data_IF_962816652251
#
_entry.id   IF_962816652251
#
_cell.length_a   1.000
_cell.length_b   1.000
_cell.length_c   1.000
_cell.angle_alpha   90.00
_cell.angle_beta   90.00
_cell.angle_gamma   90.00
#
_symmetry.space_group_name_H-M   'P 1'
#
loop_
_entity.id
_entity.type
_entity.pdbx_description
1 polymer ?
#
# COMPACT_ATOMS: atom_id res chain seq x y z
N UNK A 1 -17.97 -26.99 2.49
CA UNK A 1 -18.66 -25.89 3.11
C UNK A 1 -17.24 -24.89 3.56
N UNK A 2 -16.90 -25.30 4.40
CA UNK A 2 -15.58 -24.91 5.05
C UNK A 2 -14.42 -24.68 4.32
N UNK A 3 -14.36 -25.47 2.98
CA UNK A 3 -13.63 -25.24 2.13
C UNK A 3 -13.54 -24.38 1.46
N UNK A 4 -14.92 -23.61 1.19
CA UNK A 4 -15.70 -22.69 0.55
C UNK A 4 -15.11 -21.41 1.08
N UNK A 5 -15.01 -21.44 2.28
CA UNK A 5 -14.80 -20.39 3.35
C UNK A 5 -13.37 -19.58 3.23
N UNK A 6 -12.68 -21.13 3.33
CA UNK A 6 -11.06 -20.84 3.52
C UNK A 6 -10.17 -19.89 2.27
N UNK A 7 -10.62 -19.63 1.23
CA UNK A 7 -9.93 -19.33 0.05
C UNK A 7 -10.49 -17.68 0.75
N UNK A 8 -12.13 -17.19 1.03
CA UNK A 8 -12.38 -15.91 1.37
C UNK A 8 -11.45 -15.65 2.68
N UNK A 9 -11.61 -16.19 3.69
CA UNK A 9 -10.61 -16.05 4.97
C UNK A 9 -9.18 -15.80 4.40
N UNK A 10 -8.85 -16.54 3.86
CA UNK A 10 -7.15 -15.98 3.41
C UNK A 10 -6.99 -14.67 2.45
N UNK A 11 -8.07 -14.29 1.44
CA UNK A 11 -8.22 -12.98 1.01
C UNK A 11 -8.34 -12.26 2.05
N UNK A 12 -8.97 -11.88 3.07
CA UNK A 12 -9.54 -10.92 3.91
C UNK A 12 -8.25 -11.02 5.19
N UNK A 13 -7.68 -11.99 5.40
CA UNK A 13 -6.30 -11.38 6.28
C UNK A 13 -4.94 -11.36 5.09
N UNK A 14 -4.92 -11.46 3.76
CA UNK A 14 -4.36 -10.69 2.81
C UNK A 14 -4.26 -9.35 3.03
N UNK A 15 -5.36 -8.75 3.52
CA UNK A 15 -5.77 -7.05 3.03
C UNK A 15 -6.01 -6.86 4.71
N UNK A 16 -5.53 -6.05 5.33
CA UNK A 16 -5.74 -5.35 6.32
C UNK A 16 -5.77 -4.05 6.35
N UNK A 17 -5.78 -3.10 5.56
CA UNK A 17 -6.47 -1.80 5.61
C UNK A 17 -7.88 -1.97 6.01
N UNK A 18 -8.07 -0.81 6.06
CA UNK A 18 -9.69 -0.40 6.77
C UNK A 18 -9.93 0.05 5.60
N UNK A 19 -9.61 0.48 4.88
CA UNK A 19 -9.81 1.35 3.60
C UNK A 19 -10.85 0.58 2.89
N UNK A 20 -11.62 0.88 2.36
CA UNK A 20 -12.59 -0.19 0.83
C UNK A 20 -11.39 -0.77 -0.25
N UNK A 21 -11.17 -1.76 -0.27
CA UNK A 21 -10.71 -2.58 -1.68
C UNK A 21 -10.37 -1.16 -3.08
N UNK A 22 -11.77 -0.64 -3.30
CA UNK A 22 -11.62 -0.16 -4.35
C UNK A 22 -11.26 1.48 -3.93
N UNK A 23 -10.96 1.38 -2.88
CA UNK A 23 -10.71 3.05 -2.86
C UNK A 23 -9.49 3.44 -3.57
N UNK A 24 -9.58 4.48 -4.40
CA UNK A 24 -8.40 4.95 -4.77
C UNK A 24 -7.29 5.50 -4.07
N UNK A 25 -6.20 4.92 -4.77
CA UNK A 25 -4.88 5.59 -4.16
C UNK A 25 -4.34 5.94 -5.11
N UNK A 26 -2.42 6.63 -4.72
CA UNK A 26 -1.76 7.08 -5.34
C UNK A 26 -0.60 6.29 -5.56
N UNK A 27 0.19 6.14 -6.94
CA UNK A 27 1.22 5.35 -7.40
C UNK A 27 1.90 5.94 -8.03
N UNK A 28 2.94 5.64 -9.15
CA UNK A 28 3.24 6.41 -9.82
C UNK A 28 3.17 5.35 -11.26
N UNK A 29 3.52 5.99 -12.26
CA UNK A 29 4.14 5.07 -13.65
C UNK A 29 5.12 3.96 -13.38
N UNK A 30 5.90 4.31 -12.42
CA UNK A 30 6.79 3.11 -12.72
C UNK A 30 6.39 2.35 -12.07
N UNK A 31 5.54 1.90 -11.20
CA UNK A 31 4.58 0.62 -10.58
C UNK A 31 3.70 0.38 -11.59
N UNK A 32 3.13 0.93 -11.95
CA UNK A 32 2.31 0.88 -12.98
C UNK A 32 2.91 -0.09 -14.52
N UNK A 33 3.38 0.66 -14.90
CA UNK A 33 4.71 0.17 -15.93
C UNK A 33 5.38 -1.23 -15.71
N UNK A 34 6.27 -1.32 -14.42
CA UNK A 34 6.82 -2.12 -14.82
C UNK A 34 7.03 -2.37 -12.78
N UNK A 35 5.95 -2.29 -12.60
CA UNK A 35 5.74 -2.66 -11.35
C UNK A 35 7.22 -2.76 -10.34
N UNK A 36 7.56 -1.24 -10.81
CA UNK A 36 8.67 -1.31 -9.78
C UNK A 36 8.46 -1.29 -8.16
N UNK A 37 9.36 -1.53 -6.90
CA UNK A 37 8.83 -1.94 -5.93
C UNK A 37 8.17 -0.89 -4.92
N UNK A 38 7.57 -0.74 -4.32
CA UNK A 38 7.04 0.21 -3.62
C UNK A 38 7.92 0.37 -1.92
N UNK A 39 8.74 1.35 -2.14
CA UNK A 39 9.21 1.36 -0.69
C UNK A 39 8.85 2.44 -0.11
N UNK A 40 8.26 3.43 -0.17
CA UNK A 40 7.83 4.46 0.37
C UNK A 40 5.94 4.66 0.63
N UNK A 41 5.47 4.62 1.71
CA UNK A 41 4.02 5.35 1.60
C UNK A 41 3.57 5.95 2.98
N UNK A 42 2.63 7.01 2.35
CA UNK A 42 2.26 8.28 2.80
C UNK A 42 1.18 8.18 3.13
N UNK A 43 0.31 8.40 4.10
CA UNK A 43 -0.98 8.38 4.49
C UNK A 43 -1.28 10.10 5.07
N UNK A 44 -1.35 10.46 4.59
CA UNK A 44 -1.38 12.54 4.61
C UNK A 44 -2.56 12.83 5.65
N UNK A 45 -2.06 14.17 5.88
CA UNK A 45 -3.25 14.46 7.24
C UNK A 45 -4.75 14.48 6.31
N UNK A 46 -4.59 14.88 5.38
CA UNK A 46 -6.35 14.22 4.76
C UNK A 46 -6.72 13.21 4.34
N UNK A 47 -5.87 12.28 4.68
CA UNK A 47 -6.34 11.06 4.41
C UNK A 47 -6.38 10.30 3.22
N UNK A 48 -5.58 10.71 2.45
CA UNK A 48 -4.80 10.01 1.04
C UNK A 48 -3.81 9.16 1.48
N UNK A 49 -3.86 7.87 0.40
CA UNK A 49 -2.61 7.20 0.78
C UNK A 49 -1.85 7.34 -0.51
N UNK A 50 -0.54 6.97 -0.40
CA UNK A 50 0.68 7.27 -1.77
C UNK A 50 1.55 5.96 -1.77
N UNK A 51 1.70 5.44 -2.27
CA UNK A 51 2.56 4.45 -2.39
C UNK A 51 3.44 4.11 -3.23
N UNK A 52 4.08 4.44 -3.12
CA UNK A 52 5.55 5.20 -4.12
C UNK A 52 7.08 4.22 -4.22
N UNK A 53 7.46 4.23 -5.53
CA UNK A 53 8.77 3.30 -5.96
C UNK A 53 9.59 4.37 -5.88
N UNK A 54 10.43 4.05 -6.22
CA UNK A 54 12.00 4.82 -6.33
C UNK A 54 11.61 5.25 -8.05
N UNK A 55 11.86 6.45 -8.21
CA UNK A 55 11.70 7.48 -9.75
C UNK A 55 11.13 8.52 -9.32
N UNK A 56 10.44 8.76 -10.83
CA UNK A 56 9.61 9.76 -10.84
C UNK A 56 8.43 10.31 -10.62
N UNK A 57 7.99 11.20 -9.70
CA UNK A 57 6.42 11.33 -9.00
C UNK A 57 5.30 11.38 -9.53
N UNK A 58 5.47 10.90 -10.45
CA UNK A 58 4.37 11.05 -12.01
C UNK A 58 2.90 10.18 -11.35
N UNK A 59 2.57 10.83 -10.38
CA UNK A 59 0.96 10.19 -9.42
C UNK A 59 0.57 9.69 -10.76
N UNK A 60 -0.44 8.43 -10.54
CA UNK A 60 -1.36 8.23 -10.91
C UNK A 60 -2.64 7.16 -10.08
N UNK A 61 -3.29 6.90 -9.79
CA UNK A 61 -4.85 6.32 -8.78
C UNK A 61 -5.07 5.38 -9.51
N UNK A 62 -5.23 4.12 -8.24
CA UNK A 62 -5.27 2.75 -9.06
C UNK A 62 -6.08 2.28 -7.35
N UNK A 63 -6.73 1.57 -8.04
CA UNK A 63 -7.71 1.05 -6.66
C UNK A 63 -6.77 0.28 -5.66
N UNK A 64 -6.95 0.61 -3.78
CA UNK A 64 -5.61 0.09 -3.72
C UNK A 64 -5.81 -1.78 -3.17
N UNK A 65 -6.80 -2.39 -3.55
CA UNK A 65 -6.32 -3.61 -3.98
C UNK A 65 -5.57 -4.16 -4.56
N UNK A 66 -5.26 -3.51 -5.76
CA UNK A 66 -4.65 -3.92 -6.89
C UNK A 66 -2.86 -3.76 -6.11
N UNK A 67 -2.89 -2.74 -5.58
CA UNK A 67 -1.17 -2.50 -5.00
C UNK A 67 -1.18 -3.87 -4.12
N UNK A 68 -1.81 -3.95 -3.08
CA UNK A 68 -1.64 -4.72 -2.16
C UNK A 68 -1.78 -6.77 -2.57
N UNK A 69 -2.72 -6.82 -3.79
CA UNK A 69 -2.70 -7.80 -4.21
C UNK A 69 -1.11 -7.98 -5.23
N UNK A 70 -0.62 -7.10 -5.71
CA UNK A 70 0.68 -7.17 -6.15
C UNK A 70 1.73 -7.59 -5.17
N UNK A 71 1.26 -6.57 -4.00
CA UNK A 71 2.69 -6.89 -3.12
C UNK A 71 1.59 -6.78 -1.57
N UNK A 72 1.83 -7.92 -1.23
CA UNK A 72 1.24 -8.32 0.44
C UNK A 72 1.48 -7.77 1.52
N UNK A 73 3.32 -7.78 1.53
CA UNK A 73 3.96 -6.76 2.11
C UNK A 73 3.91 -5.15 2.54
N UNK A 74 2.64 -4.85 1.93
CA UNK A 74 2.13 -3.40 1.84
C UNK A 74 1.54 -3.74 2.98
N UNK A 75 0.82 -4.56 3.33
CA UNK A 75 -0.40 -5.25 4.34
C UNK A 75 0.42 -4.35 6.19
N UNK A 76 1.65 -4.33 6.10
CA UNK A 76 2.61 -4.02 7.04
C UNK A 76 2.26 -2.52 7.60
N UNK A 77 2.10 -1.81 7.01
CA UNK A 77 1.54 -0.26 6.86
C UNK A 77 0.24 -0.55 6.96
N UNK A 78 -0.83 -1.17 7.57
CA UNK A 78 -2.20 -0.66 7.26
C UNK A 78 -2.24 0.01 7.95
N UNK A 79 -1.85 -0.24 9.62
CA UNK A 79 -2.11 0.75 10.75
C UNK A 79 -1.33 2.47 10.71
N UNK A 80 -0.84 3.03 9.86
CA UNK A 80 -0.09 4.43 9.46
C UNK A 80 -1.48 5.43 9.84
N UNK A 81 -1.00 5.84 10.63
CA UNK A 81 -2.30 6.91 10.67
C UNK A 81 -2.19 8.70 10.35
N UNK A 82 -3.20 9.30 10.32
CA UNK A 82 -2.84 10.44 9.12
C UNK A 82 -1.98 11.31 9.70
N UNK A 83 -0.99 11.58 8.69
CA UNK A 83 -0.01 12.23 8.95
C UNK A 83 1.32 11.38 8.94
N UNK A 84 1.28 10.09 9.01
CA UNK A 84 2.35 9.48 9.07
C UNK A 84 2.96 8.62 7.82
N UNK A 85 4.02 8.14 8.25
CA UNK A 85 5.11 7.55 6.94
C UNK A 85 5.70 6.46 6.99
N UNK A 86 6.03 5.57 5.96
CA UNK A 86 7.05 4.25 6.21
C UNK A 86 7.96 4.44 5.12
N UNK A 87 9.33 3.58 5.20
CA UNK A 87 9.87 3.33 4.29
C UNK A 87 10.85 2.36 4.77
N UNK A 88 11.27 2.00 3.27
CA UNK A 88 11.96 0.88 3.51
C UNK A 88 12.86 0.77 2.42
N UNK A 89 14.03 -0.12 2.19
CA UNK A 89 15.22 -0.17 0.94
C UNK A 89 14.49 -1.00 -0.12
N UNK A 90 13.87 -2.19 0.06
CA UNK A 90 13.59 -3.26 -0.69
C UNK A 90 12.02 -3.65 -0.01
N UNK A 91 11.69 -4.93 -1.34
CA UNK A 91 10.45 -5.36 -0.96
C UNK A 91 10.90 -6.48 0.14
N UNK A 92 9.61 -6.31 1.56
CA UNK A 92 10.13 -7.45 2.16
C UNK A 92 10.77 -7.01 3.15
N UNK A 93 11.86 -5.46 3.56
CA UNK A 93 12.78 -4.93 4.25
C UNK A 93 12.02 -4.55 4.84
N UNK A 94 12.48 -4.39 6.18
CA UNK A 94 11.89 -3.36 7.51
C UNK A 94 11.51 -2.16 7.26
N UNK A 95 9.99 -2.33 7.70
CA UNK A 95 9.56 -0.44 7.41
C UNK A 95 10.16 0.44 8.79
N UNK A 96 10.15 1.76 8.52
CA UNK A 96 10.72 2.47 9.03
C UNK A 96 9.94 3.61 9.08
N UNK A 97 9.10 4.33 10.30
CA UNK A 97 8.14 4.91 10.31
C UNK A 97 8.11 6.36 10.19
N UNK A 98 8.16 7.15 10.09
CA UNK A 98 8.33 9.24 10.48
C UNK A 98 6.57 9.30 10.53
N UNK A 99 6.87 11.04 10.96
CA UNK A 99 5.77 11.99 10.60
C UNK A 99 6.23 12.51 9.11
N UNK A 100 5.08 12.36 8.72
CA UNK A 100 5.18 13.22 7.45
C UNK A 100 4.70 14.40 7.38
N UNK A 101 5.08 15.80 7.22
CA UNK A 101 4.92 16.64 7.50
C UNK A 101 4.71 17.55 6.23
N UNK A 102 4.70 17.12 4.91
CA UNK A 102 4.91 17.53 3.51
C UNK A 102 3.41 17.70 3.22
#
# INVERSE_FOLDING_TARGET
IETDLQPLLDRNADFKFREDKLRPVFTTSAWLESQEPIVDVIHDKEGYWFFLPLGEPDLKMVPLEELVKTDPTLNDVFNLDYGESANREFIGGQWQRDVYEG
#
